data_IF_804418920814
#
_entry.id   IF_804418920814
#
_cell.length_a   1.000
_cell.length_b   1.000
_cell.length_c   1.000
_cell.angle_alpha   90.00
_cell.angle_beta   90.00
_cell.angle_gamma   90.00
#
_symmetry.space_group_name_H-M   'P 1'
#
loop_
_entity.id
_entity.type
_entity.pdbx_description
1 polymer ?
#
# COMPACT_ATOMS: atom_id res chain seq x y z
N UNK A 1 12.64 4.65 13.98
CA UNK A 1 13.43 3.99 15.22
C UNK A 1 14.85 4.53 14.89
N UNK A 2 15.75 4.38 15.76
CA UNK A 2 17.03 4.73 15.73
C UNK A 2 17.70 3.48 15.78
N UNK A 3 18.90 3.69 14.22
CA UNK A 3 19.89 2.03 15.00
C UNK A 3 21.57 3.00 15.17
N UNK A 4 21.81 2.42 16.00
CA UNK A 4 23.27 2.82 16.50
C UNK A 4 24.36 1.88 15.51
N UNK A 5 25.72 2.57 14.86
CA UNK A 5 26.81 2.12 14.25
C UNK A 5 27.89 1.77 15.46
N UNK A 6 28.44 1.00 14.97
CA UNK A 6 29.80 0.87 16.46
C UNK A 6 30.57 0.64 15.19
N UNK A 7 31.11 1.80 14.94
CA UNK A 7 32.81 1.96 14.06
C UNK A 7 34.28 1.97 14.59
N UNK A 8 34.98 1.27 14.72
CA UNK A 8 36.37 1.16 15.35
C UNK A 8 36.70 2.19 16.58
N UNK A 9 35.91 3.51 16.53
CA UNK A 9 36.31 4.55 16.90
C UNK A 9 35.18 5.37 17.58
N UNK A 10 33.82 4.99 17.48
CA UNK A 10 32.61 5.48 17.65
C UNK A 10 31.07 5.14 17.91
N UNK A 11 30.17 5.63 18.22
CA UNK A 11 28.69 5.24 18.06
C UNK A 11 28.21 6.41 17.05
N UNK A 12 27.53 5.80 16.19
CA UNK A 12 26.66 6.90 14.83
C UNK A 12 25.40 6.45 14.78
N UNK A 13 24.66 7.47 15.08
CA UNK A 13 22.76 7.17 15.19
C UNK A 13 22.29 7.42 13.55
N UNK A 14 21.78 6.51 12.63
CA UNK A 14 20.73 6.54 11.52
C UNK A 14 19.40 6.92 12.07
N UNK A 15 19.06 8.25 11.47
CA UNK A 15 17.26 8.12 11.47
C UNK A 15 16.67 7.72 10.12
N UNK A 16 15.47 6.75 10.40
CA UNK A 16 14.77 7.01 8.97
C UNK A 16 13.09 7.50 9.54
N UNK A 17 12.78 8.19 8.65
CA UNK A 17 11.51 9.29 8.68
C UNK A 17 10.98 9.03 7.45
N UNK A 18 9.44 8.94 7.37
CA UNK A 18 8.83 8.86 6.34
C UNK A 18 7.80 10.45 6.49
N UNK A 19 7.60 10.71 5.46
CA UNK A 19 6.98 12.08 5.07
C UNK A 19 6.22 12.69 4.02
N UNK A 20 4.73 12.99 4.02
CA UNK A 20 3.66 12.85 3.18
C UNK A 20 4.05 14.21 1.72
N UNK A 21 5.14 14.90 1.90
CA UNK A 21 5.98 15.64 0.86
C UNK A 21 7.16 15.85 1.07
N UNK A 22 7.53 16.28 -0.12
CA UNK A 22 9.04 16.88 -0.51
C UNK A 22 9.57 17.59 0.35
N UNK A 23 8.97 18.62 0.88
CA UNK A 23 9.20 19.93 1.94
C UNK A 23 9.31 19.22 3.04
N UNK A 24 9.50 17.99 3.38
CA UNK A 24 9.77 17.10 4.51
C UNK A 24 9.67 17.99 6.22
N UNK A 25 8.23 18.87 6.21
CA UNK A 25 7.71 19.76 6.96
C UNK A 25 6.75 18.75 7.91
N UNK A 26 6.06 17.74 7.31
CA UNK A 26 4.83 17.08 7.98
C UNK A 26 5.63 15.41 7.92
N UNK A 27 6.22 14.60 8.81
CA UNK A 27 6.74 13.21 9.05
C UNK A 27 4.89 12.39 9.09
N UNK A 28 4.84 11.45 9.12
CA UNK A 28 4.16 10.02 9.68
C UNK A 28 5.21 10.02 10.99
N UNK A 29 3.50 9.76 11.63
CA UNK A 29 3.96 9.32 13.23
C UNK A 29 3.67 8.13 13.46
N UNK A 30 4.38 7.05 14.07
CA UNK A 30 3.82 5.88 14.53
C UNK A 30 3.14 5.58 15.73
N UNK A 31 1.86 4.39 15.73
CA UNK A 31 1.49 3.93 14.38
C UNK A 31 0.82 5.07 13.57
N UNK A 32 0.88 5.31 11.92
CA UNK A 32 0.69 5.91 11.16
C UNK A 32 -1.20 5.27 10.87
N UNK A 33 -1.83 6.74 10.93
CA UNK A 33 -3.09 7.08 10.40
C UNK A 33 -2.87 5.98 8.92
N UNK A 34 -3.65 5.67 8.79
CA UNK A 34 -3.43 4.64 7.23
C UNK A 34 -3.46 4.93 5.66
N UNK A 35 -2.00 4.88 5.31
CA UNK A 35 -1.96 5.51 3.85
C UNK A 35 -2.16 5.00 2.80
N UNK A 36 -2.94 6.08 1.84
CA UNK A 36 -3.64 4.94 0.70
C UNK A 36 -2.39 4.83 -0.72
N UNK A 37 -2.46 3.70 -1.20
CA UNK A 37 -1.74 3.35 -2.15
C UNK A 37 -1.59 4.24 -3.00
N UNK A 38 -2.12 5.28 -3.44
CA UNK A 38 -2.17 5.91 -3.94
C UNK A 38 -1.22 6.75 -4.08
N UNK A 39 -0.54 7.23 -3.08
CA UNK A 39 0.35 8.30 -2.59
C UNK A 39 2.12 7.91 -2.51
N UNK A 40 2.77 8.87 -2.86
CA UNK A 40 4.25 8.45 -3.19
C UNK A 40 4.70 9.17 -1.49
N UNK A 41 5.31 8.07 -0.98
CA UNK A 41 6.07 8.83 0.54
C UNK A 41 7.45 9.12 -0.29
N UNK A 42 7.75 10.01 1.33
CA UNK A 42 9.25 10.60 0.87
C UNK A 42 9.65 10.29 2.12
N UNK A 43 11.02 9.58 1.82
CA UNK A 43 12.09 8.74 2.61
C UNK A 43 13.25 9.67 3.22
N UNK A 44 13.10 9.93 4.61
CA UNK A 44 14.45 11.00 4.59
C UNK A 44 15.26 10.12 5.43
N UNK A 45 16.78 9.49 5.62
CA UNK A 45 17.35 8.81 6.10
C UNK A 45 18.39 10.20 6.19
N UNK A 46 18.76 10.14 8.14
CA UNK A 46 19.56 11.12 8.22
C UNK A 46 20.53 10.97 9.02
N UNK A 47 21.87 11.22 9.49
CA UNK A 47 22.98 11.04 10.72
C UNK A 47 22.39 11.83 11.62
N UNK A 48 22.15 11.64 12.37
CA UNK A 48 22.22 11.87 13.87
C UNK A 48 23.16 12.61 14.82
N UNK A 49 23.01 13.47 15.69
CA UNK A 49 24.32 14.11 16.42
C UNK A 49 24.99 15.23 15.36
N UNK A 50 24.76 16.48 16.40
CA UNK A 50 25.56 17.91 15.82
C UNK A 50 27.28 17.42 15.24
N UNK A 51 27.80 16.78 16.39
CA UNK A 51 29.52 16.99 15.83
C UNK A 51 29.77 15.80 14.74
N UNK A 52 29.05 14.51 14.88
CA UNK A 52 29.62 13.70 13.97
C UNK A 52 28.91 13.96 12.40
N UNK A 53 28.26 14.89 12.20
CA UNK A 53 27.79 15.58 10.86
C UNK A 53 29.37 15.95 9.82
N UNK A 54 30.10 16.00 10.93
CA UNK A 54 31.23 17.03 9.89
C UNK A 54 32.16 16.00 9.36
N UNK A 55 32.36 14.40 9.54
CA UNK A 55 33.43 13.76 9.34
C UNK A 55 32.50 12.47 8.27
N UNK A 56 31.39 12.54 7.87
CA UNK A 56 30.87 11.00 7.49
C UNK A 56 29.96 11.73 6.52
N UNK A 57 29.32 10.87 5.14
CA UNK A 57 28.30 11.22 4.25
C UNK A 57 27.91 9.85 4.52
N UNK A 58 26.46 9.50 3.82
CA UNK A 58 25.45 9.04 3.88
C UNK A 58 25.01 8.39 2.60
N UNK A 59 25.40 6.99 2.41
CA UNK A 59 25.06 5.87 1.52
C UNK A 59 24.08 5.25 1.77
N UNK A 60 23.20 5.05 0.67
CA UNK A 60 22.17 3.78 1.08
C UNK A 60 22.56 2.47 -0.21
N UNK A 61 22.74 1.73 0.54
CA UNK A 61 23.15 0.31 -0.31
C UNK A 61 21.74 -0.42 -0.67
N UNK A 62 20.90 -0.70 -0.08
CA UNK A 62 19.40 -1.66 -0.22
C UNK A 62 18.68 -0.40 0.58
N UNK A 63 17.46 -1.03 -0.35
CA UNK A 63 16.26 -0.67 0.80
C UNK A 63 14.72 -1.35 -0.08
N UNK A 64 14.10 -2.14 0.69
CA UNK A 64 13.53 -3.03 0.50
C UNK A 64 12.59 -3.33 1.19
N UNK A 65 11.39 -3.54 1.07
CA UNK A 65 10.15 -3.64 2.19
C UNK A 65 9.42 -5.30 2.08
N UNK A 66 9.26 -6.15 3.34
CA UNK A 66 8.79 -6.88 3.78
C UNK A 66 6.92 -6.61 4.82
N UNK A 67 6.02 -7.06 4.66
CA UNK A 67 4.92 -7.60 5.11
C UNK A 67 4.94 -7.75 6.86
N UNK A 68 6.43 -8.44 7.53
CA UNK A 68 6.83 -8.15 8.93
C UNK A 68 7.87 -7.39 9.16
N UNK A 69 7.66 -7.40 10.48
CA UNK A 69 8.61 -6.55 10.64
C UNK A 69 10.32 -7.18 11.10
N UNK A 70 10.51 -8.54 10.71
CA UNK A 70 12.16 -8.91 10.25
C UNK A 70 12.36 -8.71 8.83
N UNK A 71 13.75 -7.70 8.80
CA UNK A 71 14.37 -7.69 7.51
C UNK A 71 14.75 -8.65 6.80
N UNK A 72 14.71 -9.59 7.23
CA UNK A 72 15.62 -10.85 6.66
C UNK A 72 14.56 -12.14 6.15
N UNK A 73 13.16 -11.71 5.75
CA UNK A 73 12.45 -12.55 5.04
C UNK A 73 12.38 -13.19 4.15
N UNK A 74 11.95 -13.70 3.56
CA UNK A 74 11.76 -13.97 2.09
C UNK A 74 11.31 -13.11 1.30
N UNK A 75 9.57 -12.94 1.91
CA UNK A 75 9.09 -12.32 0.55
C UNK A 75 9.50 -10.53 1.39
N UNK A 76 10.12 -10.34 -0.15
CA UNK A 76 10.74 -9.00 -0.21
C UNK A 76 10.16 -7.86 -1.43
N UNK A 77 9.71 -6.88 -1.28
CA UNK A 77 9.79 -5.66 -2.36
C UNK A 77 10.90 -5.03 -2.02
N UNK A 78 11.90 -5.34 -3.48
CA UNK A 78 12.86 -4.20 -3.24
C UNK A 78 13.07 -2.88 -4.15
N UNK A 79 13.23 -1.75 -3.60
CA UNK A 79 13.13 -0.62 -3.99
C UNK A 79 14.53 0.13 -4.52
N UNK A 80 15.72 0.17 -3.52
CA UNK A 80 17.29 -0.20 -4.08
C UNK A 80 17.69 -1.19 -3.85
N UNK A 81 18.89 -1.41 -5.03
CA UNK A 81 19.91 -2.59 -4.75
C UNK A 81 21.17 -1.70 -5.54
N UNK A 82 22.19 -2.40 -4.23
CA UNK A 82 23.84 -1.54 -4.64
C UNK A 82 23.35 -0.38 -4.52
N UNK A 83 22.75 0.52 -4.68
CA UNK A 83 22.66 2.14 -4.19
C UNK A 83 21.87 2.38 -5.41
N UNK A 84 21.31 1.94 -6.62
CA UNK A 84 20.48 2.25 -7.60
C UNK A 84 19.23 1.93 -7.65
N UNK A 85 17.77 2.92 -7.89
CA UNK A 85 16.76 2.42 -8.00
C UNK A 85 16.73 1.29 -8.49
N UNK A 86 15.91 -0.27 -8.22
CA UNK A 86 15.26 -1.22 -8.55
C UNK A 86 13.97 -1.05 -8.96
N UNK A 87 13.06 -0.59 -8.18
CA UNK A 87 11.57 0.11 -8.35
C UNK A 87 11.58 1.32 -8.95
N UNK A 88 10.62 1.15 -10.28
CA UNK A 88 10.47 2.21 -11.34
C UNK A 88 9.78 3.82 -10.39
N UNK A 89 9.56 3.51 -9.78
CA UNK A 89 8.57 4.76 -8.78
C UNK A 89 9.81 5.31 -7.81
N UNK A 90 10.88 4.83 -7.56
CA UNK A 90 11.93 5.12 -7.22
C UNK A 90 12.68 6.54 -7.82
N UNK A 91 12.45 7.68 -7.03
CA UNK A 91 13.25 8.75 -7.32
C UNK A 91 14.20 9.83 -5.97
N UNK A 92 15.44 9.57 -6.37
CA UNK A 92 16.41 10.00 -5.34
C UNK A 92 16.32 11.69 -5.38
N UNK A 93 15.75 12.43 -4.49
CA UNK A 93 15.83 13.93 -4.45
C UNK A 93 17.34 14.92 -3.67
N UNK A 94 18.16 14.06 -3.31
CA UNK A 94 19.47 14.98 -3.18
C UNK A 94 20.43 13.34 -4.14
N UNK A 95 21.86 13.69 -4.02
CA UNK A 95 22.79 13.04 -4.45
C UNK A 95 23.03 12.50 -3.24
N UNK A 96 22.79 11.01 -3.17
CA UNK A 96 23.12 10.16 -2.34
C UNK A 96 24.33 9.87 -2.28
N UNK A 97 25.28 10.21 -1.03
CA UNK A 97 26.54 9.55 -0.31
C UNK A 97 27.07 10.65 -0.72
N UNK A 98 26.78 12.07 -1.15
CA UNK A 98 27.38 13.47 -1.42
C UNK A 98 27.25 14.29 -0.05
N UNK A 99 26.07 13.70 1.27
CA UNK A 99 25.48 14.21 2.49
C UNK A 99 25.48 13.92 3.51
N UNK A 100 25.23 14.31 4.76
CA UNK A 100 24.98 13.31 5.69
C UNK A 100 23.04 12.94 5.98
N UNK A 101 22.71 13.28 4.66
CA UNK A 101 21.08 12.74 4.19
C UNK A 101 21.13 12.19 3.05
N UNK A 102 20.11 11.26 2.97
CA UNK A 102 19.65 10.47 1.54
C UNK A 102 18.30 10.21 1.67
N UNK A 103 17.71 11.08 0.93
CA UNK A 103 16.65 11.84 0.18
C UNK A 103 15.72 11.14 -1.09
N UNK A 104 14.97 10.71 -1.01
CA UNK A 104 14.06 9.94 -1.93
C UNK A 104 12.84 9.51 -1.79
N UNK A 105 11.86 9.46 -2.55
CA UNK A 105 10.50 9.26 -2.79
C UNK A 105 10.22 7.11 -3.26
N UNK A 106 9.15 7.01 -3.41
CA UNK A 106 8.71 6.19 -3.88
C UNK A 106 6.85 5.45 -3.82
N UNK A 107 6.35 5.44 -4.64
CA UNK A 107 4.74 5.13 -4.54
C UNK A 107 4.62 3.87 -4.03
N UNK A 108 3.74 4.18 -3.06
CA UNK A 108 3.10 3.01 -2.29
C UNK A 108 2.63 2.03 -3.13
N UNK A 109 2.56 0.77 -2.21
CA UNK A 109 2.13 -0.67 -2.39
C UNK A 109 1.62 -1.69 -1.22
N UNK A 110 1.19 -2.29 -1.96
CA UNK A 110 0.62 -3.55 -1.03
C UNK A 110 1.23 -4.98 -0.92
N UNK A 111 1.21 -6.32 0.15
CA UNK A 111 1.87 -7.24 -0.06
C UNK A 111 -0.03 -8.02 -0.10
N UNK A 112 0.14 -8.83 -0.91
CA UNK A 112 -1.18 -9.49 -0.78
C UNK A 112 -1.31 -10.17 0.13
N UNK A 113 -2.59 -10.29 0.78
CA UNK A 113 -2.90 -10.50 2.25
C UNK A 113 -2.06 -10.02 3.20
N UNK A 114 -1.56 -9.08 3.05
CA UNK A 114 -0.95 -7.94 4.01
C UNK A 114 -1.82 -6.94 4.11
N UNK A 115 -2.27 -5.90 5.00
CA UNK A 115 -2.65 -4.74 5.56
C UNK A 115 -1.56 -3.52 6.19
N UNK A 116 -0.11 -4.32 6.27
CA UNK A 116 0.90 -3.64 6.78
C UNK A 116 2.11 -3.56 5.92
N UNK A 117 2.99 -2.53 5.96
CA UNK A 117 3.99 -2.91 5.14
C UNK A 117 4.82 -2.13 5.83
N UNK A 118 6.18 -2.75 6.33
CA UNK A 118 7.48 -2.67 7.18
C UNK A 118 8.91 -2.09 5.81
N UNK A 119 9.56 -0.83 6.05
CA UNK A 119 10.66 -0.60 5.32
C UNK A 119 11.74 -0.82 5.72
N UNK A 120 12.98 -0.95 5.05
CA UNK A 120 14.33 -1.19 5.67
C UNK A 120 14.96 -0.97 4.43
N UNK A 121 16.47 -0.14 5.11
CA UNK A 121 17.38 0.62 4.18
C UNK A 121 18.91 -0.48 5.03
N UNK A 122 19.45 -0.69 3.82
CA UNK A 122 20.69 -0.93 4.79
C UNK A 122 21.78 0.15 4.19
N UNK A 123 22.07 1.24 5.18
CA UNK A 123 23.07 1.96 5.04
C UNK A 123 24.72 2.15 5.15
N UNK A 124 24.84 2.65 5.01
CA UNK A 124 26.90 3.02 5.10
C UNK A 124 27.25 4.64 5.41
N UNK A 125 28.01 4.22 6.09
CA UNK A 125 28.80 5.24 6.66
C UNK A 125 30.12 5.34 5.68
N UNK A 126 30.56 6.74 4.91
CA UNK A 126 31.50 6.98 4.07
C UNK A 126 32.40 7.98 4.82
N UNK A 127 33.41 8.19 4.55
CA UNK A 127 34.52 9.25 4.79
C UNK A 127 34.68 9.77 3.47
N UNK A 128 34.85 11.31 3.58
CA UNK A 128 35.08 12.28 1.92
C UNK A 128 35.63 12.03 1.29
N UNK A 129 37.06 11.45 1.72
CA UNK A 129 38.21 11.46 1.09
C UNK A 129 38.83 10.11 1.06
N UNK A 130 37.42 8.91 0.89
CA UNK A 130 37.89 7.49 0.92
C UNK A 130 37.74 7.64 -0.41
N UNK A 131 39.43 6.67 -0.94
CA UNK A 131 39.33 6.23 -2.32
C UNK A 131 38.02 4.85 -2.96
N UNK A 132 37.27 4.77 -2.34
CA UNK A 132 35.91 3.89 -3.00
C UNK A 132 35.00 5.20 -2.80
N UNK A 133 34.16 5.87 -3.97
CA UNK A 133 33.41 6.66 -3.45
C UNK A 133 31.92 6.01 -3.29
N UNK A 134 31.42 7.50 -2.34
CA UNK A 134 30.48 7.04 -1.08
C UNK A 134 29.02 6.85 -2.35
N UNK A 135 28.84 8.21 -2.88
CA UNK A 135 27.89 8.18 -4.12
C UNK A 135 27.73 6.23 -4.79
N UNK A 136 27.25 6.10 -5.65
CA UNK A 136 27.61 5.11 -6.57
C UNK A 136 26.59 5.50 -7.73
N UNK A 137 27.48 5.49 -8.85
CA UNK A 137 27.14 5.74 -10.54
C UNK A 137 25.85 4.35 -10.67
N UNK A 138 24.78 4.66 -11.05
CA UNK A 138 23.99 3.18 -11.71
C UNK A 138 24.21 3.28 -13.08
N UNK A 139 24.70 2.26 -13.58
CA UNK A 139 25.15 1.60 -14.87
C UNK A 139 24.07 0.91 -15.31
N UNK A 140 24.04 1.78 -16.93
CA UNK A 140 23.09 1.25 -17.79
C UNK A 140 22.25 -0.38 -17.91
N UNK A 141 23.87 -0.81 -17.59
CA UNK A 141 23.90 -2.57 -17.68
C UNK A 141 24.31 -3.20 -16.08
N UNK A 142 23.00 -3.70 -15.27
CA UNK A 142 23.99 -4.42 -14.06
C UNK A 142 24.45 -5.14 -13.94
N UNK A 143 25.59 -5.23 -13.36
CA UNK A 143 26.66 -6.30 -13.00
C UNK A 143 26.01 -6.80 -11.21
N UNK A 144 25.62 -7.95 -11.17
CA UNK A 144 25.44 -7.94 -9.65
C UNK A 144 26.77 -8.25 -8.98
N UNK A 145 27.36 -6.95 -8.37
CA UNK A 145 28.38 -7.49 -7.68
C UNK A 145 28.11 -7.60 -6.22
N UNK A 146 28.84 -8.89 -5.71
CA UNK A 146 28.64 -9.23 -4.14
C UNK A 146 29.20 -8.16 -3.32
N UNK A 147 28.77 -7.54 -2.34
CA UNK A 147 29.34 -6.22 -1.81
C UNK A 147 29.86 -7.21 -0.45
N UNK A 148 31.22 -6.78 -0.21
CA UNK A 148 31.75 -7.60 1.00
C UNK A 148 31.13 -6.87 1.88
N UNK A 149 31.11 -7.91 3.01
CA UNK A 149 30.56 -7.93 4.52
C UNK A 149 31.41 -6.72 5.33
N UNK A 150 30.88 -5.41 5.55
CA UNK A 150 31.41 -4.40 6.09
C UNK A 150 30.91 -3.75 7.17
N UNK A 151 31.64 -3.67 8.41
CA UNK A 151 31.31 -3.63 9.72
C UNK A 151 30.75 -2.19 9.37
N UNK A 152 30.82 -1.46 8.42
CA UNK A 152 30.30 0.14 8.62
C UNK A 152 29.02 0.28 7.86
N UNK A 153 28.28 -0.75 7.93
CA UNK A 153 27.03 -0.73 7.64
C UNK A 153 26.05 -1.29 8.16
N UNK A 154 24.32 -1.17 8.37
CA UNK A 154 23.72 -1.04 9.38
C UNK A 154 22.48 -1.29 8.47
N UNK A 155 20.71 -2.20 9.29
CA UNK A 155 20.11 -1.70 8.73
C UNK A 155 18.94 -1.25 9.18
N UNK A 156 18.37 -0.25 9.09
CA UNK A 156 17.16 1.24 9.36
C UNK A 156 16.03 0.63 9.26
N UNK A 157 15.18 0.63 10.30
CA UNK A 157 13.98 -0.44 9.71
C UNK A 157 13.07 1.19 10.40
N UNK A 158 11.74 1.50 9.22
CA UNK A 158 10.51 2.20 9.60
C UNK A 158 9.08 1.53 9.26
N UNK A 159 8.35 1.52 10.23
CA UNK A 159 6.94 0.54 10.39
C UNK A 159 6.27 0.09 12.04
N UNK A 160 4.89 -0.40 12.06
CA UNK A 160 4.63 -0.35 10.50
C UNK A 160 3.89 0.76 9.82
N UNK A 161 3.96 0.12 8.40
CA UNK A 161 3.21 1.29 7.75
C UNK A 161 1.38 0.77 7.68
N UNK A 162 0.30 1.27 8.05
CA UNK A 162 -0.76 0.82 7.85
C UNK A 162 -1.10 0.98 7.02
N UNK A 163 -1.96 0.17 5.37
CA UNK A 163 -2.07 0.93 4.36
C UNK A 163 -4.22 0.84 4.61
N UNK A 164 -4.58 2.00 4.20
CA UNK A 164 -6.51 2.31 3.61
C UNK A 164 -6.05 1.15 2.37
N UNK A 165 -7.25 0.37 2.65
CA UNK A 165 -7.47 -0.42 1.71
C UNK A 165 -7.73 0.37 -0.01
N UNK A 166 -7.89 0.39 -0.91
CA UNK A 166 -8.39 0.79 -2.03
C UNK A 166 -9.84 1.05 -1.99
N UNK A 167 -10.57 1.82 -2.53
CA UNK A 167 -11.99 1.30 -2.55
C UNK A 167 -12.15 0.29 -3.77
N UNK A 168 -12.49 -1.14 -3.08
CA UNK A 168 -12.79 -2.14 -4.12
C UNK A 168 -13.14 -1.65 -4.60
N UNK A 169 -13.39 -1.43 -6.41
CA UNK A 169 -14.39 -1.18 -7.23
C UNK A 169 -15.09 -2.63 -7.00
N UNK A 170 -16.73 -1.90 -6.91
CA UNK A 170 -17.75 -2.74 -6.14
C UNK A 170 -17.65 -4.60 -6.77
N UNK A 171 -17.44 -5.62 -5.68
CA UNK A 171 -17.97 -6.67 -6.38
C UNK A 171 -19.34 -6.17 -7.12
N UNK A 172 -19.40 -6.34 -8.21
CA UNK A 172 -20.92 -6.15 -8.85
C UNK A 172 -21.12 -7.83 -8.89
N UNK A 173 -22.19 -7.59 -7.36
CA UNK A 173 -23.17 -8.81 -7.24
C UNK A 173 -23.76 -8.89 -8.74
N UNK A 174 -23.12 -10.00 -9.32
CA UNK A 174 -24.47 -9.98 -10.31
C UNK A 174 -25.87 -10.69 -10.38
N UNK A 175 -26.74 -10.10 -9.29
CA UNK A 175 -28.03 -10.29 -9.04
C UNK A 175 -28.66 -10.31 -10.22
N UNK A 176 -28.43 -11.80 -10.94
CA UNK A 176 -29.04 -12.31 -11.90
C UNK A 176 -30.62 -12.76 -11.77
N UNK A 177 -31.51 -12.20 -11.61
CA UNK A 177 -32.57 -12.47 -11.47
C UNK A 177 -34.00 -11.33 -12.16
N UNK A 178 -33.87 -12.00 -14.16
CA UNK A 178 -34.38 -11.15 -14.72
C UNK A 178 -35.85 -11.65 -14.93
N UNK A 179 -36.39 -11.30 -14.53
CA UNK A 179 -38.04 -11.95 -14.66
C UNK A 179 -38.60 -11.39 -15.48
N UNK A 180 -39.16 -12.30 -17.22
CA UNK A 180 -39.68 -12.15 -18.39
C UNK A 180 -40.17 -13.01 -18.50
N UNK A 181 -41.55 -13.21 -18.41
CA UNK A 181 -42.19 -13.81 -19.17
C UNK A 181 -42.37 -13.79 -21.03
N UNK A 182 -42.87 -14.92 -21.13
CA UNK A 182 -43.36 -15.69 -22.38
C UNK A 182 -43.53 -16.67 -23.03
N UNK A 183 -44.87 -16.97 -23.93
CA UNK A 183 -44.76 -18.87 -23.81
C UNK A 183 -45.08 -18.94 -25.48
N UNK A 184 -45.18 -20.82 -25.12
CA UNK A 184 -45.71 -21.48 -26.44
C UNK A 184 -45.42 -22.52 -26.21
N UNK A 185 -46.93 -23.55 -26.36
CA UNK A 185 -46.26 -25.16 -26.53
C UNK A 185 -47.52 -25.98 -25.63
N UNK A 186 -48.34 -26.31 -26.52
CA UNK A 186 -49.90 -27.44 -25.52
C UNK A 186 -49.19 -28.78 -25.39
N UNK A 187 -50.22 -29.05 -24.36
CA UNK A 187 -51.14 -30.50 -24.18
C UNK A 187 -51.05 -31.16 -22.97
N UNK A 188 -51.52 -31.81 -22.89
CA UNK A 188 -52.73 -31.75 -21.52
C UNK A 188 -52.65 -33.28 -20.53
N UNK A 189 -53.53 -33.50 -20.03
CA UNK A 189 -54.26 -34.32 -18.79
C UNK A 189 -54.31 -33.65 -17.56
N UNK A 190 -55.55 -33.47 -17.56
CA UNK A 190 -56.42 -33.68 -16.02
C UNK A 190 -55.73 -34.35 -15.11
N UNK A 191 -56.28 -33.45 -14.08
CA UNK A 191 -57.01 -33.63 -12.61
C UNK A 191 -58.02 -32.56 -12.07
N UNK A 192 -59.05 -32.22 -12.67
CA UNK A 192 -60.07 -32.29 -11.59
C UNK A 192 -59.99 -31.59 -10.17
N UNK A 193 -60.31 -31.02 -9.99
CA UNK A 193 -61.92 -30.75 -8.88
C UNK A 193 -61.59 -29.37 -8.37
N UNK A 194 -63.03 -29.04 -8.12
CA UNK A 194 -63.74 -28.08 -7.09
C UNK A 194 -63.37 -26.52 -7.55
N UNK A 195 -64.36 -26.22 -8.05
CA UNK A 195 -64.62 -24.70 -7.93
C UNK A 195 -65.83 -25.14 -7.03
N UNK A 196 -66.43 -23.72 -6.65
CA UNK A 196 -66.54 -22.21 -6.68
C UNK A 196 -66.65 -21.53 -5.15
N UNK A 197 -66.89 -19.76 -5.11
CA UNK A 197 -67.73 -18.98 -4.00
C UNK A 197 -66.83 -18.18 -3.29
N UNK A 198 -66.65 -17.18 -4.10
CA UNK A 198 -66.16 -15.81 -3.60
C UNK A 198 -66.86 -14.87 -4.52
N UNK A 199 -66.98 -15.14 -5.89
CA UNK A 199 -67.23 -13.82 -7.00
C UNK A 199 -68.89 -13.11 -7.17
N UNK A 200 -69.35 -14.50 -7.23
CA UNK A 200 -71.31 -13.90 -7.47
C UNK A 200 -71.93 -13.52 -6.06
N UNK A 201 -71.00 -13.46 -4.94
CA UNK A 201 -71.58 -12.22 -3.84
C UNK A 201 -71.36 -11.28 -4.15
N UNK A 202 -70.40 -10.43 -4.50
CA UNK A 202 -70.02 -9.21 -4.67
C UNK A 202 -70.65 -8.62 -6.22
N UNK A 203 -71.19 -9.35 -6.62
CA UNK A 203 -72.25 -8.74 -8.15
C UNK A 203 -73.87 -8.70 -7.63
N UNK A 204 -74.13 -9.46 -6.40
CA UNK A 204 -75.47 -8.86 -6.24
C UNK A 204 -75.60 -7.73 -5.28
N UNK A 205 -74.52 -7.27 -4.39
CA UNK A 205 -74.62 -6.02 -3.62
C UNK A 205 -74.38 -4.95 -4.77
N UNK A 206 -73.82 -4.89 -5.69
CA UNK A 206 -73.94 -3.33 -6.51
C UNK A 206 -75.16 -3.78 -7.10
N UNK A 207 -75.61 -4.09 -7.58
CA UNK A 207 -77.00 -4.26 -8.18
C UNK A 207 -78.21 -3.88 -7.42
N UNK A 208 -78.01 -4.01 -6.10
CA UNK A 208 -79.05 -3.36 -5.34
C UNK A 208 -79.32 -1.88 -4.71
N UNK A 209 -77.73 -1.26 -5.10
CA UNK A 209 -77.71 0.04 -4.27
C UNK A 209 -77.96 0.75 -5.58
N UNK A 210 -77.89 0.53 -7.02
CA UNK A 210 -77.77 1.64 -7.67
C UNK A 210 -79.61 1.48 -8.21
N UNK A 211 -80.23 0.68 -7.87
CA UNK A 211 -81.98 0.58 -7.87
C UNK A 211 -82.10 1.58 -6.92
N UNK A 212 -82.07 1.64 -5.84
CA UNK A 212 -82.80 2.55 -4.66
C UNK A 212 -82.16 3.80 -4.65
N UNK A 213 -81.65 4.02 -5.06
CA UNK A 213 -81.06 5.65 -5.66
C UNK A 213 -81.81 6.53 -6.16
N UNK A 214 -82.43 5.94 -7.52
CA UNK A 214 -83.08 6.41 -9.10
C UNK A 214 -84.76 6.43 -8.44
N UNK A 215 -85.40 6.48 -7.47
CA UNK A 215 -86.49 6.17 -6.72
C UNK A 215 -86.80 7.29 -5.57
N UNK A 216 -86.36 8.38 -5.73
CA UNK A 216 -86.61 9.17 -4.43
C UNK A 216 -86.69 10.77 -5.45
#
# INVERSE_FOLDING_TARGET
>A
RLVQFVVREGHFNVSMRLYKSPSYLEPYHLPSVAVPLTDTLYVLLKIEGQHQLKYFLLSVLDCWATPSADPHQDTQHKLIEQGCPHDKTVTYLNAIGEDTTAKFSFQMFQFVGYPEVFLHCRVQLCLPDSPEPCAKQCPRHWRNRRALADDYNRIVSYGPILLLAAPSSEAETHHSSTDQQDPAGPSPWLSRALIPLCVLAVLTVAAAAVSVGRRM
#
